data_IF_853226064444
#
_entry.id   IF_853226064444
#
_cell.length_a   1.000
_cell.length_b   1.000
_cell.length_c   1.000
_cell.angle_alpha   90.00
_cell.angle_beta   90.00
_cell.angle_gamma   90.00
#
_symmetry.space_group_name_H-M   'P 1'
#
loop_
_entity.id
_entity.type
_entity.pdbx_description
1 polymer ?
#
# COMPACT_ATOMS: atom_id res chain seq x y z
N UNK A 1 16.20 6.21 -27.58
CA UNK A 1 16.61 6.53 -26.64
C UNK A 1 14.56 6.58 -26.03
N UNK A 2 14.27 5.20 -25.70
CA UNK A 2 13.02 5.06 -25.37
C UNK A 2 12.48 5.18 -23.63
N UNK A 3 12.41 6.14 -22.99
CA UNK A 3 12.31 6.58 -22.02
C UNK A 3 11.06 5.25 -21.29
N UNK A 4 11.04 5.08 -20.57
CA UNK A 4 9.90 3.92 -19.72
C UNK A 4 9.26 5.51 -18.93
N UNK A 5 7.83 5.55 -18.95
CA UNK A 5 6.91 6.17 -18.07
C UNK A 5 6.48 5.49 -17.22
N UNK A 6 7.24 5.58 -15.99
CA UNK A 6 6.58 5.00 -14.80
C UNK A 6 5.02 5.83 -14.32
N UNK A 7 3.91 5.80 -14.02
CA UNK A 7 2.99 6.32 -13.51
C UNK A 7 3.11 6.60 -11.93
N UNK A 8 3.74 7.81 -12.23
CA UNK A 8 4.27 8.20 -10.82
C UNK A 8 3.11 8.53 -9.12
N UNK A 9 2.08 7.31 -8.89
CA UNK A 9 1.22 8.10 -7.84
C UNK A 9 1.50 6.96 -6.47
N UNK A 10 2.59 6.19 -6.91
CA UNK A 10 2.87 5.71 -5.13
C UNK A 10 4.84 5.35 -5.52
N UNK A 11 5.39 6.19 -4.62
CA UNK A 11 6.56 5.42 -4.05
C UNK A 11 6.89 5.34 -2.76
N UNK A 12 6.46 4.12 -2.11
CA UNK A 12 7.01 3.60 -0.75
C UNK A 12 8.48 3.17 -0.91
N UNK A 13 9.61 4.21 -0.25
CA UNK A 13 10.74 3.76 -0.10
C UNK A 13 11.01 3.35 0.74
N UNK A 14 11.07 1.52 0.70
CA UNK A 14 11.71 1.01 2.15
C UNK A 14 12.94 0.46 2.07
N UNK A 15 13.68 1.08 2.82
CA UNK A 15 15.18 0.97 2.93
C UNK A 15 15.42 -0.25 3.68
N UNK A 16 15.65 -0.98 3.46
CA UNK A 16 16.23 -2.58 3.53
C UNK A 16 17.76 -2.36 4.15
N UNK A 17 17.97 -1.93 5.61
CA UNK A 17 18.92 -2.03 6.14
C UNK A 17 19.74 -3.21 6.48
N UNK A 18 20.70 -3.52 5.50
CA UNK A 18 21.53 -4.31 6.41
C UNK A 18 21.62 -5.87 6.91
N UNK A 19 21.95 -6.37 5.83
CA UNK A 19 22.46 -8.19 5.85
C UNK A 19 22.90 -8.42 4.87
N UNK A 20 24.71 -8.30 5.23
CA UNK A 20 25.62 -8.75 4.08
C UNK A 20 25.91 -10.33 4.51
N UNK A 21 25.57 -10.70 2.86
CA UNK A 21 26.08 -11.92 2.33
C UNK A 21 25.69 -12.34 0.85
N UNK A 22 27.37 -12.73 0.55
CA UNK A 22 27.20 -12.59 -1.01
C UNK A 22 26.84 -13.97 -1.39
N UNK A 23 25.91 -13.99 -2.48
CA UNK A 23 25.79 -15.45 -3.17
C UNK A 23 25.56 -15.10 -4.47
N UNK A 24 26.36 -15.17 -5.29
CA UNK A 24 26.46 -14.77 -7.08
C UNK A 24 25.11 -16.13 -7.44
N UNK A 25 24.84 -15.18 -8.13
CA UNK A 25 24.06 -16.49 -9.22
C UNK A 25 24.28 -15.24 -10.63
N UNK A 26 24.53 -15.70 -12.03
CA UNK A 26 24.67 -14.76 -13.01
C UNK A 26 22.92 -14.96 -13.66
N UNK A 27 22.51 -13.58 -14.30
CA UNK A 27 21.63 -13.76 -15.53
C UNK A 27 21.99 -14.75 -16.45
N UNK A 28 20.50 -15.93 -17.36
CA UNK A 28 20.55 -15.97 -18.25
C UNK A 28 19.05 -16.24 -18.13
N UNK A 29 18.45 -15.12 -19.47
CA UNK A 29 18.09 -15.37 -20.16
C UNK A 29 16.83 -14.29 -20.48
N UNK A 30 17.32 -14.29 -22.23
CA UNK A 30 16.33 -12.97 -22.60
C UNK A 30 15.24 -13.30 -23.53
N UNK A 31 14.47 -12.29 -22.85
CA UNK A 31 13.16 -11.54 -23.28
C UNK A 31 12.76 -11.21 -24.31
N UNK A 32 11.62 -12.10 -25.34
CA UNK A 32 11.98 -11.75 -26.70
C UNK A 32 9.81 -11.46 -26.25
N UNK A 33 9.71 -10.08 -26.59
CA UNK A 33 8.30 -9.21 -27.13
C UNK A 33 7.43 -9.91 -27.63
N UNK A 34 5.95 -10.45 -28.10
CA UNK A 34 5.20 -10.92 -28.74
C UNK A 34 4.07 -9.47 -28.63
N UNK A 35 3.99 -8.65 -29.68
CA UNK A 35 2.66 -7.84 -29.76
C UNK A 35 1.57 -8.79 -30.69
N UNK A 36 0.50 -8.59 -29.64
CA UNK A 36 -1.28 -8.78 -30.06
C UNK A 36 -1.68 -7.59 -30.91
N UNK A 37 -1.49 -7.41 -32.26
CA UNK A 37 -2.22 -6.71 -33.00
C UNK A 37 -4.11 -7.49 -33.41
N UNK A 38 -4.87 -6.29 -33.18
CA UNK A 38 -6.37 -7.05 -33.24
C UNK A 38 -6.62 -5.70 -34.34
N UNK A 39 -6.80 -6.58 -35.49
CA UNK A 39 -7.20 -5.34 -36.70
C UNK A 39 -9.26 -6.55 -36.74
N UNK A 40 -9.76 -5.27 -37.03
CA UNK A 40 -10.43 -4.96 -37.72
C UNK A 40 -11.83 -5.92 -38.18
N UNK A 41 -13.23 -5.34 -38.28
CA UNK A 41 -13.86 -5.24 -39.34
C UNK A 41 -15.46 -6.67 -39.08
N UNK A 42 -16.14 -5.79 -39.40
CA UNK A 42 -17.76 -7.15 -39.68
C UNK A 42 -18.75 -5.60 -39.78
N UNK A 43 -19.56 -5.21 -40.64
CA UNK A 43 -20.71 -5.11 -41.01
C UNK A 43 -21.64 -6.10 -41.36
N UNK A 44 -23.12 -5.44 -40.50
CA UNK A 44 -24.27 -5.80 -41.50
C UNK A 44 -25.05 -4.43 -41.61
N UNK A 45 -25.97 -4.67 -42.88
CA UNK A 45 -26.66 -3.43 -43.11
C UNK A 45 -27.90 -4.51 -43.70
N UNK A 46 -29.25 -3.74 -43.16
CA UNK A 46 -30.25 -3.88 -44.09
C UNK A 46 -31.85 -3.05 -43.34
N UNK A 47 -32.39 -2.44 -44.72
CA UNK A 47 -33.55 -1.43 -43.72
C UNK A 47 -34.97 -1.53 -43.61
N UNK A 48 -35.79 -0.82 -43.92
CA UNK A 48 -37.42 -0.72 -44.17
C UNK A 48 -37.67 -0.84 -42.61
N UNK A 49 -38.63 0.79 -41.96
CA UNK A 49 -40.37 0.68 -42.09
C UNK A 49 -40.42 2.44 -41.59
N UNK A 50 -40.85 2.93 -43.01
CA UNK A 50 -41.87 4.08 -43.16
C UNK A 50 -42.97 4.06 -42.35
N UNK A 51 -42.98 5.75 -41.30
CA UNK A 51 -43.81 5.92 -40.90
C UNK A 51 -44.43 7.34 -40.60
N UNK A 52 -44.90 8.30 -41.63
CA UNK A 52 -45.07 9.64 -41.03
C UNK A 52 -46.16 9.59 -40.20
N UNK A 53 -46.25 10.61 -39.52
CA UNK A 53 -47.38 11.31 -38.71
C UNK A 53 -47.19 12.46 -38.37
N UNK A 54 -48.19 13.86 -38.98
CA UNK A 54 -47.74 15.47 -38.80
C UNK A 54 -48.45 15.35 -37.33
N UNK A 55 -47.76 15.76 -36.69
CA UNK A 55 -48.45 16.77 -35.41
C UNK A 55 -47.88 17.93 -35.08
N UNK A 56 -48.57 19.08 -35.61
CA UNK A 56 -48.53 20.39 -35.03
C UNK A 56 -48.52 20.33 -33.42
N UNK A 57 -47.74 20.49 -33.14
CA UNK A 57 -46.95 21.12 -31.84
C UNK A 57 -46.34 22.80 -31.85
N UNK A 58 -47.40 23.40 -31.10
CA UNK A 58 -46.55 25.11 -30.74
C UNK A 58 -45.91 25.07 -29.57
N UNK A 59 -45.38 25.78 -29.81
CA UNK A 59 -43.50 26.02 -29.51
C UNK A 59 -43.98 27.20 -28.34
N UNK A 60 -44.72 26.67 -27.35
CA UNK A 60 -44.22 27.00 -26.31
C UNK A 60 -42.54 27.30 -25.54
N UNK A 61 -42.41 28.89 -25.68
CA UNK A 61 -41.53 29.35 -25.24
C UNK A 61 -41.10 29.03 -23.73
N UNK A 62 -40.40 27.43 -22.74
CA UNK A 62 -40.30 27.88 -21.85
C UNK A 62 -38.62 28.83 -21.18
N UNK A 63 -38.87 29.96 -21.17
CA UNK A 63 -37.41 30.60 -20.72
C UNK A 63 -37.11 29.25 -20.02
N UNK A 64 -35.73 28.86 -20.08
CA UNK A 64 -34.79 27.65 -19.68
C UNK A 64 -33.67 29.00 -19.14
N UNK A 65 -34.21 28.95 -17.63
CA UNK A 65 -33.09 30.08 -16.25
C UNK A 65 -31.75 28.85 -16.75
N UNK A 66 -31.01 29.45 -17.44
CA UNK A 66 -29.35 29.06 -17.72
C UNK A 66 -29.53 29.04 -16.08
N UNK A 67 -29.23 27.65 -15.23
CA UNK A 67 -28.76 27.82 -13.40
C UNK A 67 -27.20 27.63 -14.28
N UNK A 68 -26.68 29.49 -14.20
CA UNK A 68 -25.28 29.12 -13.38
C UNK A 68 -24.73 28.73 -12.80
N UNK A 69 -24.22 27.15 -13.30
CA UNK A 69 -23.52 26.50 -12.49
C UNK A 69 -21.93 27.30 -11.81
N UNK A 70 -21.89 28.46 -10.81
CA UNK A 70 -21.22 28.92 -10.33
C UNK A 70 -19.73 27.66 -10.31
N UNK A 71 -19.20 27.43 -11.26
CA UNK A 71 -17.86 26.77 -10.79
C UNK A 71 -17.14 27.59 -9.72
N UNK A 72 -17.54 27.34 -8.22
CA UNK A 72 -16.42 28.24 -7.38
C UNK A 72 -15.25 28.41 -7.86
N UNK A 73 -14.73 29.35 -7.93
CA UNK A 73 -13.24 29.77 -8.54
C UNK A 73 -12.24 29.15 -7.11
N UNK A 74 -11.23 27.74 -7.68
CA UNK A 74 -10.62 27.60 -7.22
C UNK A 74 -9.35 28.27 -6.17
N UNK A 75 -9.47 28.32 -5.20
CA UNK A 75 -9.18 29.39 -4.35
C UNK A 75 -7.57 29.45 -4.46
N UNK A 76 -6.59 30.04 -5.05
CA UNK A 76 -5.39 29.97 -4.91
C UNK A 76 -4.85 30.50 -3.51
N UNK A 77 -5.74 30.60 -2.65
CA UNK A 77 -4.88 30.84 -1.39
C UNK A 77 -3.82 29.85 -1.18
N UNK A 78 -2.51 30.10 -0.53
CA UNK A 78 -1.71 29.26 -0.15
C UNK A 78 -2.57 28.32 0.68
N UNK A 79 -2.29 26.88 0.39
CA UNK A 79 -2.93 26.05 1.60
C UNK A 79 -2.30 26.08 2.97
N UNK A 80 -3.18 25.58 3.96
CA UNK A 80 -2.22 26.05 5.63
C UNK A 80 -2.18 24.45 5.89
N UNK A 81 -1.55 24.73 6.40
CA UNK A 81 -0.25 23.05 6.45
C UNK A 81 -0.50 23.19 8.33
N UNK A 82 -0.50 21.92 8.63
CA UNK A 82 -0.72 21.16 9.89
C UNK A 82 0.51 20.08 9.99
N UNK A 83 1.40 19.97 11.24
CA UNK A 83 2.18 18.91 11.49
C UNK A 83 2.13 18.55 12.57
N UNK A 84 2.67 17.43 12.76
CA UNK A 84 2.07 16.34 13.70
C UNK A 84 3.10 15.43 14.38
N UNK A 85 3.76 15.46 15.39
CA UNK A 85 4.61 13.82 15.72
C UNK A 85 4.44 13.28 16.82
N UNK A 86 3.89 11.85 16.26
CA UNK A 86 2.95 10.91 17.56
C UNK A 86 4.19 9.99 17.35
N UNK A 87 3.98 9.01 18.48
CA UNK A 87 4.51 7.37 18.82
C UNK A 87 3.65 6.55 18.35
N UNK A 88 4.16 5.74 17.33
CA UNK A 88 3.01 4.61 16.83
C UNK A 88 3.93 3.89 16.36
N UNK A 89 3.49 2.19 16.47
CA UNK A 89 4.27 1.17 15.65
C UNK A 89 5.72 1.19 16.33
N UNK A 90 5.83 1.03 17.66
CA UNK A 90 7.49 1.48 18.11
C UNK A 90 8.35 2.21 17.49
N UNK A 91 7.64 3.42 16.79
CA UNK A 91 8.71 4.13 16.28
C UNK A 91 7.60 6.08 16.38
N UNK A 92 8.85 6.33 15.66
CA UNK A 92 7.63 8.38 15.79
C UNK A 92 7.32 8.50 14.10
N UNK A 93 5.79 8.84 14.27
CA UNK A 93 5.27 9.23 12.93
C UNK A 93 5.37 11.07 13.27
N UNK A 94 6.31 11.45 12.15
CA UNK A 94 6.07 12.57 11.45
C UNK A 94 5.16 13.10 9.94
N UNK A 95 4.25 13.55 10.26
CA UNK A 95 3.21 14.03 9.92
C UNK A 95 3.37 15.47 9.02
N UNK A 96 3.07 15.76 8.12
CA UNK A 96 2.52 16.82 7.28
C UNK A 96 1.94 17.04 6.51
N UNK A 97 0.39 17.98 6.44
CA UNK A 97 -0.61 17.80 5.42
C UNK A 97 -0.85 19.45 5.55
N UNK A 98 -1.08 19.55 3.85
CA UNK A 98 -1.44 20.60 3.22
C UNK A 98 -2.52 20.33 3.21
N UNK A 99 -3.64 21.39 3.21
CA UNK A 99 -5.22 21.91 2.54
C UNK A 99 -5.59 22.99 2.74
N UNK A 100 -6.58 23.11 1.83
CA UNK A 100 -7.07 24.70 1.39
C UNK A 100 -7.46 25.58 2.78
N UNK A 101 -7.64 25.01 3.69
CA UNK A 101 -7.58 25.38 5.39
C UNK A 101 -7.36 24.80 5.94
N UNK A 102 -6.94 25.47 7.72
CA UNK A 102 -6.06 24.71 8.77
C UNK A 102 -7.51 23.74 9.07
N UNK A 103 -9.39 23.67 9.13
CA UNK A 103 -9.83 22.99 9.75
C UNK A 103 -9.49 21.22 8.51
N UNK A 104 -9.62 21.72 7.51
CA UNK A 104 -9.11 20.65 6.35
C UNK A 104 -7.75 19.85 6.79
N UNK A 105 -7.11 20.78 6.98
CA UNK A 105 -5.45 19.60 7.15
C UNK A 105 -5.73 19.18 8.69
N UNK A 106 -6.37 19.66 9.65
CA UNK A 106 -6.67 19.14 10.97
C UNK A 106 -7.56 17.94 10.81
N UNK A 107 -8.75 17.81 9.92
CA UNK A 107 -9.61 16.69 10.05
C UNK A 107 -8.55 15.82 8.97
N UNK A 108 -8.34 15.90 8.19
CA UNK A 108 -7.42 14.75 7.18
C UNK A 108 -6.58 14.16 7.85
N UNK A 109 -5.31 15.08 8.58
CA UNK A 109 -4.71 14.30 9.70
C UNK A 109 -4.94 13.53 10.61
N UNK A 110 -6.57 13.87 11.39
CA UNK A 110 -6.93 12.72 12.34
C UNK A 110 -7.30 11.65 11.80
N UNK A 111 -7.80 11.29 10.07
CA UNK A 111 -8.00 10.07 9.64
C UNK A 111 -7.17 9.44 9.16
N UNK A 112 -5.55 10.24 8.68
CA UNK A 112 -4.35 9.35 8.31
C UNK A 112 -3.97 8.72 9.78
N UNK A 113 -3.87 9.20 10.93
CA UNK A 113 -3.85 9.29 12.06
C UNK A 113 -4.34 7.27 12.32
N UNK A 114 -6.03 8.16 12.65
CA UNK A 114 -7.04 6.83 12.78
C UNK A 114 -6.79 5.54 11.94
N UNK A 115 -6.57 5.73 10.69
CA UNK A 115 -6.05 4.52 9.87
C UNK A 115 -4.65 4.00 10.32
N UNK A 116 -3.74 4.57 10.27
CA UNK A 116 -2.88 4.08 10.79
C UNK A 116 -2.83 3.27 12.30
N UNK A 117 -3.53 4.36 13.01
CA UNK A 117 -3.45 3.33 14.47
C UNK A 117 -4.50 2.07 14.21
N UNK A 118 -5.58 2.20 13.29
CA UNK A 118 -6.38 1.06 13.33
C UNK A 118 -5.44 -0.26 12.60
N UNK A 119 -4.41 -0.05 11.20
CA UNK A 119 -3.63 -0.93 10.95
C UNK A 119 -3.17 -1.00 11.94
N UNK A 120 -2.21 -0.70 12.97
CA UNK A 120 -1.36 -0.75 14.30
C UNK A 120 -2.13 -2.15 15.10
N UNK A 121 -3.54 -1.62 15.39
CA UNK A 121 -4.29 -2.52 16.37
C UNK A 121 -4.14 -3.92 15.50
N UNK A 122 -4.72 -3.92 14.52
CA UNK A 122 -5.10 -4.98 13.41
C UNK A 122 -3.88 -6.29 13.15
N UNK A 123 -2.52 -5.31 13.24
CA UNK A 123 -1.29 -5.98 12.89
C UNK A 123 -0.68 -6.21 13.87
N UNK A 124 -0.53 -6.11 14.73
CA UNK A 124 0.64 -6.20 15.88
C UNK A 124 0.73 -7.67 16.46
N UNK A 125 1.73 -7.86 16.15
CA UNK A 125 2.22 -9.13 16.29
C UNK A 125 2.63 -9.62 18.10
N UNK A 126 2.83 -8.20 18.62
CA UNK A 126 3.38 -8.04 20.16
C UNK A 126 2.56 -8.34 21.58
N UNK A 127 1.36 -8.29 21.23
CA UNK A 127 -0.07 -8.83 21.80
C UNK A 127 -0.94 -10.17 21.37
N UNK A 128 -1.68 -10.07 21.94
CA UNK A 128 -2.86 -11.80 21.57
C UNK A 128 -4.31 -10.79 20.74
N UNK A 129 -4.31 -9.62 21.16
CA UNK A 129 -5.88 -9.15 21.10
C UNK A 129 -5.98 -8.84 19.14
N UNK A 130 -5.20 -8.83 18.59
CA UNK A 130 -4.94 -8.64 16.90
C UNK A 130 -5.05 -9.44 16.44
N UNK A 131 -6.02 -9.33 14.87
CA UNK A 131 -6.54 -9.79 13.64
C UNK A 131 -5.65 -11.10 13.62
N UNK A 132 -3.90 -10.28 13.00
CA UNK A 132 -3.07 -11.32 13.18
C UNK A 132 -2.52 -12.09 13.60
N UNK A 133 -2.40 -11.66 15.25
CA UNK A 133 -2.27 -13.08 16.14
C UNK A 133 -3.29 -13.78 16.38
N UNK A 134 -4.28 -13.70 16.22
CA UNK A 134 -5.67 -14.00 16.43
C UNK A 134 -5.06 -15.95 15.07
N UNK A 135 -5.11 -14.72 14.10
CA UNK A 135 -4.71 -15.89 12.85
C UNK A 135 -3.49 -16.30 12.91
N UNK A 136 -2.23 -16.17 13.56
CA UNK A 136 -1.27 -17.00 13.60
C UNK A 136 -1.68 -18.09 15.16
N UNK A 137 -2.33 -18.07 15.99
CA UNK A 137 -3.06 -19.06 16.58
C UNK A 137 -4.40 -19.81 16.87
N UNK A 138 -4.84 -19.43 15.62
CA UNK A 138 -5.64 -20.35 14.74
C UNK A 138 -5.03 -21.72 14.71
N UNK A 139 -6.20 -22.60 14.66
CA UNK A 139 -5.95 -24.61 14.76
C UNK A 139 -5.26 -24.83 13.02
N UNK A 140 -5.04 -25.23 12.95
CA UNK A 140 -4.65 -26.26 11.61
C UNK A 140 -5.68 -26.62 10.43
N UNK A 141 -5.75 -26.04 9.76
CA UNK A 141 -7.31 -26.44 8.74
C UNK A 141 -8.22 -25.43 8.97
N UNK A 142 -8.02 -24.92 10.23
CA UNK A 142 -9.73 -23.94 10.52
C UNK A 142 -9.58 -23.10 9.61
N UNK A 143 -10.87 -22.79 8.64
CA UNK A 143 -11.25 -21.26 8.13
C UNK A 143 -11.31 -20.34 8.99
N UNK A 144 -10.89 -19.19 9.00
CA UNK A 144 -11.08 -17.87 9.55
C UNK A 144 -11.51 -17.10 8.29
N UNK A 145 -12.61 -16.16 8.78
CA UNK A 145 -12.65 -15.07 8.08
C UNK A 145 -12.23 -13.86 8.85
N UNK A 146 -11.47 -13.04 7.79
CA UNK A 146 -10.85 -12.00 7.98
C UNK A 146 -11.61 -10.63 7.66
N UNK A 147 -10.87 -9.56 8.52
CA UNK A 147 -11.60 -8.14 7.95
C UNK A 147 -11.00 -7.72 6.63
N UNK A 148 -11.97 -7.17 5.83
CA UNK A 148 -11.15 -6.52 4.68
C UNK A 148 -10.04 -6.35 4.45
N UNK A 149 -9.54 -5.29 5.69
CA UNK A 149 -8.46 -5.08 5.24
C UNK A 149 -7.31 -5.90 5.59
N UNK A 150 -7.14 -6.91 6.46
CA UNK A 150 -6.35 -7.84 6.67
C UNK A 150 -6.04 -8.77 5.39
N UNK A 151 -7.04 -9.39 5.12
CA UNK A 151 -7.13 -9.91 3.47
C UNK A 151 -6.91 -9.39 2.85
N UNK A 152 -6.71 -8.18 2.31
CA UNK A 152 -6.03 -7.26 1.61
C UNK A 152 -4.65 -7.39 1.30
N UNK A 153 -4.25 -7.03 2.54
CA UNK A 153 -2.86 -7.03 3.33
C UNK A 153 -2.09 -8.25 3.07
N UNK A 154 -3.03 -9.59 3.40
CA UNK A 154 -2.34 -10.92 3.20
C UNK A 154 -2.43 -11.66 1.76
N UNK A 155 -2.93 -10.37 1.12
CA UNK A 155 -2.79 -10.58 -0.30
C UNK A 155 -2.01 -10.06 -1.07
N UNK A 156 -1.69 -8.79 -0.71
CA UNK A 156 -0.60 -8.01 -0.98
C UNK A 156 1.01 -8.73 -0.36
N UNK A 157 0.69 -8.95 1.00
CA UNK A 157 2.10 -9.66 1.18
C UNK A 157 2.52 -10.83 -0.17
N UNK A 158 1.57 -11.69 0.27
CA UNK A 158 1.74 -12.93 -0.78
C UNK A 158 1.93 -12.68 -2.42
N UNK A 159 1.39 -11.67 -3.01
CA UNK A 159 1.77 -11.00 -4.59
C UNK A 159 3.47 -11.06 -4.39
N UNK A 160 3.60 -10.11 -2.84
CA UNK A 160 5.62 -10.07 -3.09
C UNK A 160 6.39 -10.98 -2.59
N UNK A 161 5.83 -12.04 -2.12
CA UNK A 161 6.31 -12.84 -1.67
C UNK A 161 6.55 -14.23 -2.94
N UNK A 162 5.73 -14.07 -3.80
CA UNK A 162 5.57 -14.75 -5.59
C UNK A 162 6.68 -13.95 -6.23
N UNK A 163 6.59 -12.54 -6.16
CA UNK A 163 7.11 -11.60 -7.44
C UNK A 163 9.04 -11.74 -7.07
N UNK A 164 9.17 -12.14 -5.73
CA UNK A 164 10.44 -11.98 -5.08
C UNK A 164 11.08 -13.44 -4.89
N UNK A 165 10.44 -14.74 -5.38
CA UNK A 165 10.40 -16.27 -5.40
C UNK A 165 11.29 -16.19 -3.97
N UNK A 166 10.53 -15.51 -2.71
CA UNK A 166 10.21 -15.63 -1.56
C UNK A 166 11.33 -15.38 -0.42
N UNK A 167 12.23 -13.88 -1.27
CA UNK A 167 13.27 -13.49 -0.64
C UNK A 167 12.69 -12.12 0.50
N UNK A 168 11.67 -12.32 0.20
CA UNK A 168 10.85 -10.98 1.05
C UNK A 168 9.96 -12.45 1.24
N UNK A 169 9.95 -12.83 2.78
CA UNK A 169 8.60 -13.99 3.45
C UNK A 169 8.10 -13.33 4.93
N UNK A 170 6.99 -13.05 4.29
CA UNK A 170 6.19 -12.60 5.87
C UNK A 170 6.01 -13.71 7.14
N UNK A 171 6.30 -15.27 6.43
CA UNK A 171 6.51 -16.47 7.51
C UNK A 171 7.64 -16.22 8.24
N UNK A 172 8.36 -15.16 8.41
CA UNK A 172 9.68 -15.82 9.07
C UNK A 172 9.40 -15.55 11.33
N UNK A 173 8.17 -15.08 11.49
CA UNK A 173 8.24 -15.67 12.48
C UNK A 173 8.92 -16.27 13.38
N UNK A 174 8.97 -18.12 13.00
CA UNK A 174 10.65 -18.71 13.56
C UNK A 174 11.41 -18.52 13.60
N UNK A 175 11.96 -17.64 12.83
CA UNK A 175 13.48 -17.37 12.68
C UNK A 175 13.48 -16.13 13.73
N UNK A 176 12.32 -15.39 13.96
CA UNK A 176 12.25 -13.94 14.63
C UNK A 176 12.40 -14.32 16.52
N UNK A 177 11.56 -15.42 16.49
CA UNK A 177 11.61 -16.08 17.69
C UNK A 177 13.03 -17.00 17.91
N UNK A 178 13.68 -17.49 17.06
CA UNK A 178 14.80 -18.32 17.31
C UNK A 178 16.00 -17.38 17.45
N UNK A 179 16.08 -16.40 16.62
CA UNK A 179 17.25 -15.06 17.21
C UNK A 179 16.71 -14.85 18.32
N UNK A 180 15.62 -14.86 19.00
CA UNK A 180 15.10 -14.19 20.67
C UNK A 180 15.12 -12.17 20.45
N UNK A 181 14.84 -11.78 18.94
CA UNK A 181 14.44 -10.58 18.56
C UNK A 181 13.92 -10.01 19.23
N UNK A 182 12.88 -10.05 20.19
CA UNK A 182 11.90 -9.77 21.35
C UNK A 182 12.16 -9.79 22.42
N UNK A 183 13.03 -10.57 22.95
CA UNK A 183 13.73 -10.95 24.00
C UNK A 183 15.04 -10.57 24.52
N UNK A 184 15.57 -9.50 23.77
CA UNK A 184 17.38 -8.71 23.90
C UNK A 184 18.26 -9.72 22.69
N UNK A 185 17.90 -10.75 21.80
CA UNK A 185 18.88 -11.07 20.72
C UNK A 185 19.89 -12.57 21.38
N UNK A 186 19.66 -13.52 20.69
CA UNK A 186 20.83 -14.48 20.98
C UNK A 186 20.96 -14.80 20.02
N UNK A 187 22.23 -15.88 19.83
CA UNK A 187 22.97 -16.52 18.69
C UNK A 187 21.56 -18.04 18.72
N UNK A 188 21.07 -18.67 17.87
CA UNK A 188 20.70 -19.93 18.02
C UNK A 188 21.57 -21.27 17.70
N UNK A 189 21.26 -22.45 18.39
CA UNK A 189 21.80 -23.41 17.40
C UNK A 189 21.25 -23.80 16.34
N UNK A 190 22.44 -24.40 15.59
CA UNK A 190 21.86 -24.69 14.12
C UNK A 190 20.57 -25.73 13.84
N UNK A 191 20.69 -26.33 14.69
CA UNK A 191 19.88 -27.60 14.52
C UNK A 191 18.27 -26.66 14.35
N UNK A 192 18.37 -25.92 15.79
CA UNK A 192 17.08 -24.83 15.84
C UNK A 192 16.64 -23.68 14.28
N UNK A 193 17.88 -23.62 14.01
CA UNK A 193 18.34 -22.30 12.55
C UNK A 193 17.63 -23.32 11.48
N UNK A 194 17.79 -24.64 11.42
CA UNK A 194 17.53 -24.68 10.26
C UNK A 194 15.65 -25.47 10.57
N UNK A 195 15.53 -25.40 11.11
CA UNK A 195 14.14 -25.50 11.57
C UNK A 195 13.29 -24.64 11.83
N UNK A 196 13.67 -23.70 11.96
CA UNK A 196 13.41 -21.96 11.80
C UNK A 196 13.15 -21.69 10.34
N UNK A 197 14.28 -21.98 9.57
CA UNK A 197 14.34 -21.73 7.86
C UNK A 197 13.10 -22.74 7.37
N UNK A 198 12.98 -24.23 7.77
CA UNK A 198 12.05 -25.05 7.09
C UNK A 198 10.76 -24.47 7.44
N UNK A 199 10.31 -23.84 8.29
CA UNK A 199 9.31 -23.67 9.17
C UNK A 199 8.82 -22.42 8.04
N UNK A 200 9.69 -21.29 7.34
CA UNK A 200 9.49 -20.24 6.64
C UNK A 200 8.36 -20.77 5.11
N UNK A 201 7.89 -19.58 4.64
CA UNK A 201 7.23 -19.27 3.33
C UNK A 201 5.53 -19.43 3.52
N UNK A 202 4.84 -19.17 2.33
CA UNK A 202 4.16 -18.92 2.26
C UNK A 202 3.19 -19.94 2.13
N UNK A 203 3.72 -21.42 1.64
CA UNK A 203 2.68 -22.90 1.15
C UNK A 203 1.95 -23.14 2.57
N UNK A 204 2.17 -22.86 3.82
CA UNK A 204 1.55 -23.22 4.75
C UNK A 204 -0.26 -22.41 4.93
N UNK A 205 0.09 -21.19 3.92
CA UNK A 205 -1.33 -19.97 3.69
C UNK A 205 -2.11 -20.11 3.18
N UNK A 206 -3.58 -20.65 3.12
CA UNK A 206 -4.59 -20.70 1.92
C UNK A 206 -5.02 -19.53 2.24
N UNK A 207 -5.13 -18.68 1.45
CA UNK A 207 -5.98 -17.47 0.92
C UNK A 207 -7.34 -17.28 0.22
N UNK A 208 -8.61 -17.92 0.47
CA UNK A 208 -9.27 -17.34 -0.29
C UNK A 208 -10.35 -16.38 -0.62
N UNK A 209 -10.79 -15.12 -0.29
CA UNK A 209 -11.05 -14.09 -0.67
C UNK A 209 -10.66 -13.18 0.55
N UNK A 210 -11.58 -13.55 1.79
CA UNK A 210 -11.55 -13.16 2.95
C UNK A 210 -11.18 -14.61 4.07
N UNK A 211 -11.32 -15.48 3.35
CA UNK A 211 -11.07 -16.70 4.29
C UNK A 211 -10.10 -17.57 4.10
N UNK A 212 -9.01 -17.22 5.36
CA UNK A 212 -7.90 -17.90 5.33
C UNK A 212 -7.97 -18.69 6.95
N UNK A 213 -6.67 -19.93 6.42
CA UNK A 213 -6.36 -20.88 7.18
C UNK A 213 -4.53 -21.11 7.41
N UNK A 214 -4.03 -21.92 8.20
CA UNK A 214 -3.04 -22.29 8.57
C UNK A 214 -2.73 -23.44 8.23
N UNK A 215 -1.99 -24.10 7.16
CA UNK A 215 -2.11 -25.52 6.70
C UNK A 215 -1.14 -26.16 7.39
N UNK A 216 -0.15 -25.23 8.08
CA UNK A 216 1.13 -25.96 8.57
C UNK A 216 1.06 -25.08 10.40
N UNK A 217 1.01 -25.99 11.39
CA UNK A 217 1.52 -25.43 12.53
C UNK A 217 2.74 -25.27 12.66
N UNK A 218 3.94 -24.75 12.20
CA UNK A 218 4.56 -23.97 12.01
C UNK A 218 4.94 -22.45 11.52
N UNK A 219 3.39 -22.91 10.39
CA UNK A 219 3.47 -21.31 9.71
C UNK A 219 3.23 -19.86 11.24
N UNK A 220 3.91 -19.19 11.17
CA UNK A 220 4.17 -17.91 11.82
C UNK A 220 4.39 -16.79 10.86
N UNK A 221 3.45 -15.36 10.85
CA UNK A 221 3.49 -14.58 10.33
C UNK A 221 4.11 -13.14 10.65
N UNK A 222 4.47 -12.96 10.46
CA UNK A 222 5.22 -11.52 11.21
C UNK A 222 4.98 -10.31 10.43
N UNK A 223 4.78 -9.30 11.13
CA UNK A 223 4.40 -8.18 10.49
C UNK A 223 5.69 -6.87 10.45
N UNK A 224 6.98 -7.20 10.90
CA UNK A 224 7.90 -6.11 11.04
C UNK A 224 8.40 -5.85 9.71
N UNK A 225 8.19 -6.92 8.32
CA UNK A 225 8.64 -6.15 7.31
C UNK A 225 7.85 -5.42 6.35
N UNK A 226 6.40 -5.37 6.99
CA UNK A 226 5.34 -4.83 5.40
C UNK A 226 4.32 -4.14 6.46
N UNK A 227 4.02 -4.06 8.11
CA UNK A 227 3.18 -3.90 8.69
C UNK A 227 2.87 -2.35 8.45
N UNK A 228 3.92 -1.40 9.07
CA UNK A 228 4.51 0.05 8.92
C UNK A 228 3.94 0.04 7.67
N UNK A 229 4.37 -0.31 6.22
CA UNK A 229 4.00 0.38 4.84
C UNK A 229 2.17 -0.06 4.52
N UNK A 230 1.77 -1.68 5.17
CA UNK A 230 0.43 -1.35 5.42
C UNK A 230 -0.27 -0.39 6.11
N UNK A 231 0.18 -0.03 7.33
CA UNK A 231 -0.36 1.67 7.56
C UNK A 231 -0.73 2.96 7.13
N UNK A 232 0.74 3.40 6.06
CA UNK A 232 1.27 3.94 5.79
C UNK A 232 0.12 3.84 4.27
N UNK A 233 0.08 2.92 3.73
CA UNK A 233 -1.04 2.22 2.84
C UNK A 233 -2.35 2.95 3.14
N UNK A 234 -2.81 2.56 4.12
CA UNK A 234 -4.24 3.17 4.60
C UNK A 234 -4.56 4.21 4.81
N UNK A 235 -3.46 5.41 5.26
CA UNK A 235 -3.17 6.55 5.58
C UNK A 235 -3.70 7.16 4.55
N UNK A 236 -2.82 6.61 3.19
CA UNK A 236 -3.01 7.09 1.78
C UNK A 236 -4.26 7.11 1.57
N UNK A 237 -4.86 5.85 1.23
CA UNK A 237 -6.23 5.96 1.18
C UNK A 237 -7.55 7.05 1.98
N UNK A 238 -6.92 7.19 2.82
CA UNK A 238 -7.65 8.18 3.45
C UNK A 238 -7.55 9.39 3.46
N UNK A 239 -6.67 9.66 3.19
CA UNK A 239 -6.41 11.00 2.66
C UNK A 239 -6.64 11.32 0.99
N UNK A 240 -6.92 10.51 -0.02
CA UNK A 240 -6.95 10.25 -1.25
C UNK A 240 -9.19 10.56 -1.15
N UNK A 241 -9.59 10.10 0.00
CA UNK A 241 -10.94 10.78 0.06
C UNK A 241 -11.31 12.09 1.03
N UNK A 242 -10.11 12.61 1.64
CA UNK A 242 -10.15 13.71 2.25
C UNK A 242 -10.29 15.02 1.40
N UNK A 243 -11.29 15.88 1.04
CA UNK A 243 -11.60 16.91 0.52
C UNK A 243 -9.96 18.10 1.17
N UNK A 244 -10.14 18.73 0.21
CA UNK A 244 -9.15 20.14 0.29
C UNK A 244 -7.94 19.68 0.18
N UNK A 245 -7.73 18.38 0.58
CA UNK A 245 -5.87 17.83 0.77
C UNK A 245 -5.07 18.05 -0.91
N UNK A 246 -4.48 18.98 -0.15
CA UNK A 246 -3.36 19.22 -2.02
C UNK A 246 -2.06 18.27 -1.63
N UNK A 247 -1.50 17.82 -0.69
CA UNK A 247 -0.59 17.84 -0.16
C UNK A 247 -0.33 17.11 1.22
N UNK A 248 0.25 15.70 1.63
CA UNK A 248 0.89 15.11 2.46
C UNK A 248 2.22 14.37 2.28
N UNK A 249 3.28 14.26 3.83
CA UNK A 249 4.25 14.02 3.70
C UNK A 249 4.09 12.66 5.29
N UNK A 250 4.01 11.95 5.31
CA UNK A 250 4.23 10.73 6.58
C UNK A 250 5.59 10.33 6.90
N UNK A 251 6.48 10.07 7.61
CA UNK A 251 7.74 9.15 7.60
C UNK A 251 7.06 8.50 9.26
N UNK A 252 7.16 7.45 8.79
CA UNK A 252 6.99 6.33 9.67
C UNK A 252 8.42 5.35 10.47
N UNK A 253 9.11 6.36 11.17
CA UNK A 253 10.48 5.29 11.61
C UNK A 253 11.11 5.27 10.13
N UNK A 254 11.50 5.68 8.94
CA UNK A 254 12.24 5.99 7.90
C UNK A 254 11.02 5.53 7.01
N UNK A 255 10.15 5.22 7.15
CA UNK A 255 9.13 4.78 5.75
C UNK A 255 8.77 6.39 5.15
N UNK A 256 8.81 6.37 3.93
CA UNK A 256 8.52 7.94 3.76
C UNK A 256 6.66 7.37 3.02
N UNK A 257 6.56 7.86 2.81
CA UNK A 257 4.85 8.45 2.34
C UNK A 257 4.93 9.79 1.45
N UNK A 258 4.82 10.36 0.25
CA UNK A 258 4.68 11.61 -0.23
C UNK A 258 3.46 11.36 -1.17
N UNK A 259 2.42 12.02 -0.71
CA UNK A 259 0.83 12.51 -1.63
C UNK A 259 1.13 13.76 -1.45
N UNK A 260 0.37 14.04 -3.29
CA UNK A 260 0.21 15.00 -3.94
C UNK A 260 -0.87 14.75 -4.62
N UNK A 261 -2.25 15.63 -4.32
CA UNK A 261 -2.77 15.89 -5.22
C UNK A 261 -2.48 16.66 -7.03
N UNK A 262 -2.55 15.98 -8.08
CA UNK A 262 -2.31 16.71 -9.29
C UNK A 262 -0.91 16.66 -9.08
N UNK A 263 -0.20 15.62 -8.66
CA UNK A 263 1.05 14.86 -9.61
C UNK A 263 2.46 15.61 -9.11
N UNK A 264 2.22 17.15 -8.16
CA UNK A 264 3.69 17.68 -8.18
C UNK A 264 4.46 17.18 -7.29
N UNK A 265 5.72 17.24 -8.13
CA UNK A 265 6.90 16.23 -7.91
C UNK A 265 7.51 16.65 -6.33
N UNK A 266 8.08 15.63 -6.11
CA UNK A 266 8.69 15.44 -4.57
C UNK A 266 10.20 15.56 -4.58
N UNK A 267 10.99 16.11 -3.72
CA UNK A 267 12.63 16.09 -3.74
C UNK A 267 12.86 14.76 -2.55
N UNK A 268 12.98 14.06 -2.65
CA UNK A 268 13.93 13.03 -1.48
C UNK A 268 15.11 12.89 -1.25
N UNK A 269 15.62 13.40 0.09
CA UNK A 269 16.76 13.00 0.12
C UNK A 269 17.21 11.21 0.50
N UNK A 270 18.03 10.93 0.04
CA UNK A 270 18.41 9.59 -0.23
C UNK A 270 19.46 8.97 1.01
N UNK A 271 19.71 8.97 2.41
CA UNK A 271 21.12 8.68 3.39
C UNK A 271 21.88 7.77 2.35
N UNK A 272 23.09 8.17 2.68
CA UNK A 272 24.04 7.38 2.45
C UNK A 272 24.74 6.45 3.60
N UNK A 273 24.25 5.14 3.12
CA UNK A 273 24.73 3.96 4.08
C UNK A 273 26.08 3.64 4.81
N UNK A 274 26.74 4.30 4.27
CA UNK A 274 28.02 4.08 4.35
C UNK A 274 28.54 5.42 5.22
N UNK A 275 27.34 6.50 5.42
CA UNK A 275 28.00 7.66 6.43
C UNK A 275 26.55 8.37 6.30
N UNK A 276 26.02 7.07 7.66
CA UNK A 276 24.90 8.12 8.53
C UNK A 276 25.09 9.35 9.00
N UNK A 277 23.84 10.25 8.55
CA UNK A 277 23.37 11.41 8.49
C UNK A 277 23.93 12.31 7.21
N UNK A 278 24.33 11.78 6.24
CA UNK A 278 24.66 12.55 5.35
C UNK A 278 23.64 11.98 4.12
N UNK A 279 23.06 12.77 3.21
CA UNK A 279 22.54 12.54 1.89
C UNK A 279 23.07 11.81 0.89
N UNK A 280 23.40 11.01 0.78
CA UNK A 280 23.82 10.46 -0.62
C UNK A 280 24.04 10.83 -1.95
N UNK A 281 22.28 11.38 -2.46
CA UNK A 281 21.53 11.66 -3.18
C UNK A 281 20.20 11.42 -3.18
N UNK A 282 19.40 12.65 -4.14
CA UNK A 282 17.66 12.56 -4.14
C UNK A 282 16.94 11.73 -5.18
N UNK A 283 16.13 11.22 -5.62
CA UNK A 283 15.33 10.76 -5.67
C UNK A 283 14.14 11.86 -6.44
N UNK A 284 13.78 12.26 -7.55
CA UNK A 284 12.74 12.50 -8.22
C UNK A 284 12.07 12.65 -9.27
#
# INVERSE_FOLDING_TARGET
MSGFAIDAQFVVVTLAAAWGGWILLRPLLRWRSAKKNVGGCGRCASPDCTGKTTGRLLPVFLAGAAAASAAAPASNAPGERVERRLSLMGTSLELSIEAADRAAALAASERAVAALEAAAVRLSTWGDDSELARFNRAPVGEPLTLSPELAAELAAVRHWWEETGGAFDPAVGPLVSAWGLRTGGRQPAEDELRTAVAAGGLHGLRLDGRTAARERADLLLEEGGWGKGAGLAAAVAALEDAPGVSRATLDLGGQIVLFSHGGAPWRVPVGDARRPGRAGGALA
#
